data_IF_803792244603
#
_entry.id   IF_803792244603
#
_cell.length_a   1.000
_cell.length_b   1.000
_cell.length_c   1.000
_cell.angle_alpha   90.00
_cell.angle_beta   90.00
_cell.angle_gamma   90.00
#
_symmetry.space_group_name_H-M   'P 1'
#
loop_
_entity.id
_entity.type
_entity.pdbx_description
1 polymer ?
#
# COMPACT_ATOMS: atom_id res chain seq x y z
N UNK A 1 -15.39 -2.93 18.65
CA UNK A 1 -14.46 -2.10 17.98
C UNK A 1 -13.40 -2.22 16.50
N UNK A 2 -13.44 -1.82 15.91
CA UNK A 2 -13.04 -1.86 14.49
C UNK A 2 -11.72 -2.45 14.13
N UNK A 3 -11.46 -3.31 13.61
CA UNK A 3 -10.70 -4.24 13.24
C UNK A 3 -9.96 -4.22 11.57
N UNK A 4 -8.54 -3.63 11.69
CA UNK A 4 -7.86 -3.38 10.41
C UNK A 4 -6.86 -3.96 10.26
N UNK A 5 -6.98 -5.42 9.21
CA UNK A 5 -4.87 -6.19 8.75
C UNK A 5 -4.43 -5.15 8.06
N UNK A 6 -2.92 -5.32 8.94
CA UNK A 6 -2.04 -4.62 8.55
C UNK A 6 -0.81 -5.42 7.79
N UNK A 7 -1.51 -5.36 6.56
CA UNK A 7 -0.47 -6.14 5.23
C UNK A 7 0.94 -6.05 4.79
N UNK A 8 1.15 -6.54 4.54
CA UNK A 8 3.10 -6.73 4.78
C UNK A 8 3.44 -5.32 5.63
N UNK A 9 3.04 -5.94 7.02
CA UNK A 9 3.77 -5.06 7.89
C UNK A 9 4.98 -4.61 8.99
N UNK A 10 5.69 -5.32 8.07
CA UNK A 10 6.76 -5.41 8.37
C UNK A 10 7.42 -5.21 10.16
N UNK A 11 8.38 -4.47 10.49
CA UNK A 11 7.96 -3.85 11.69
C UNK A 11 7.32 -3.12 12.29
N UNK A 12 6.95 -2.23 11.74
CA UNK A 12 5.61 -1.71 11.92
C UNK A 12 4.60 -1.80 13.28
N UNK A 13 3.74 -0.81 13.43
CA UNK A 13 2.32 -0.81 14.37
C UNK A 13 1.77 0.34 13.71
N UNK A 14 0.61 0.13 14.28
CA UNK A 14 -0.63 0.67 13.94
C UNK A 14 -0.30 2.52 14.16
N UNK A 15 0.76 3.14 14.52
CA UNK A 15 1.33 4.06 14.92
C UNK A 15 2.41 5.12 13.79
N UNK A 16 2.22 4.01 12.78
CA UNK A 16 3.07 4.28 11.43
C UNK A 16 1.47 3.97 9.94
N UNK A 17 0.57 4.30 10.33
CA UNK A 17 -0.26 4.18 9.57
C UNK A 17 -1.36 5.38 9.36
N UNK A 18 -2.76 5.76 9.42
CA UNK A 18 -3.52 6.38 9.69
C UNK A 18 -3.72 6.98 11.15
N UNK A 19 -3.73 8.29 10.90
CA UNK A 19 -4.36 9.00 12.40
C UNK A 19 -5.80 8.02 12.66
N UNK A 20 -6.97 7.31 11.12
CA UNK A 20 -7.56 7.17 11.80
C UNK A 20 -7.47 5.70 12.53
N UNK A 21 -6.53 5.42 11.76
CA UNK A 21 -6.67 3.30 12.31
C UNK A 21 -5.81 3.66 13.84
N UNK A 22 -5.14 4.54 14.60
CA UNK A 22 -4.12 4.64 15.74
C UNK A 22 -5.23 4.05 16.62
N UNK A 23 -6.75 3.98 16.50
CA UNK A 23 -7.81 3.41 17.88
C UNK A 23 -8.04 2.36 17.48
N UNK A 24 -7.77 1.71 16.22
CA UNK A 24 -8.64 0.08 15.99
C UNK A 24 -7.81 -0.95 16.19
N UNK A 25 -8.56 -1.81 16.29
CA UNK A 25 -7.44 -3.01 16.55
C UNK A 25 -6.43 -3.62 15.45
N UNK A 26 -5.20 -3.52 15.54
CA UNK A 26 -4.15 -4.05 14.71
C UNK A 26 -4.25 -5.93 14.64
N UNK A 27 -5.01 -6.01 13.63
CA UNK A 27 -4.24 -7.58 12.74
C UNK A 27 -3.01 -7.42 12.11
N UNK A 28 -1.60 -7.74 12.42
CA UNK A 28 -0.41 -7.79 11.44
C UNK A 28 -0.06 -8.92 11.08
N UNK A 29 0.30 -8.54 9.30
CA UNK A 29 0.11 -9.93 8.58
C UNK A 29 1.16 -9.82 7.70
N UNK A 30 2.32 -10.68 7.27
CA UNK A 30 2.99 -10.61 6.53
C UNK A 30 3.56 -11.71 6.22
N UNK A 31 4.27 -11.46 4.99
CA UNK A 31 5.36 -13.30 4.96
C UNK A 31 6.39 -13.16 5.15
N UNK A 32 7.04 -12.64 5.78
CA UNK A 32 8.56 -12.30 6.55
C UNK A 32 8.00 -12.64 8.09
N UNK A 33 8.32 -14.40 8.60
CA UNK A 33 8.32 -14.67 10.05
C UNK A 33 8.84 -14.10 10.80
N UNK A 34 10.29 -12.85 10.64
CA UNK A 34 11.21 -12.48 11.08
C UNK A 34 10.65 -11.64 12.10
N UNK A 35 9.73 -11.05 11.35
CA UNK A 35 9.13 -9.40 11.81
C UNK A 35 7.98 -9.65 12.77
N UNK A 36 7.90 -10.70 12.95
CA UNK A 36 6.60 -11.72 14.25
C UNK A 36 5.42 -10.89 13.96
N UNK A 37 4.91 -10.80 12.87
CA UNK A 37 2.89 -11.07 12.41
C UNK A 37 2.45 -11.68 13.29
N UNK A 38 1.00 -11.51 13.65
CA UNK A 38 0.25 -11.91 14.03
C UNK A 38 -0.50 -13.03 13.40
N UNK A 39 0.13 -13.22 11.98
CA UNK A 39 -0.43 -13.76 11.06
C UNK A 39 0.54 -14.20 9.60
N UNK A 40 1.10 -15.30 9.52
CA UNK A 40 2.21 -14.87 8.41
C UNK A 40 1.31 -15.63 7.02
N UNK A 41 1.57 -15.01 5.85
CA UNK A 41 0.74 -15.12 4.58
C UNK A 41 1.32 -14.44 3.08
N UNK A 42 1.15 -14.92 2.19
CA UNK A 42 1.12 -13.58 1.25
C UNK A 42 0.02 -13.04 0.32
N UNK A 43 0.27 -11.89 -0.52
CA UNK A 43 -0.95 -11.18 -0.30
C UNK A 43 -1.89 -11.85 -1.30
N UNK A 44 -1.11 -12.85 -2.06
CA UNK A 44 -2.11 -13.20 -2.99
C UNK A 44 -2.92 -14.83 -2.38
N UNK A 45 -2.56 -15.05 -1.02
CA UNK A 45 -2.94 -16.03 -0.25
C UNK A 45 -3.45 -15.73 1.18
N UNK A 46 -4.51 -15.48 1.35
CA UNK A 46 -4.68 -14.52 2.77
C UNK A 46 -5.63 -16.18 3.67
N UNK A 47 -5.68 -16.79 2.97
CA UNK A 47 -6.23 -18.16 3.40
C UNK A 47 -6.89 -18.10 5.20
N UNK A 48 -5.88 -17.84 5.64
CA UNK A 48 -5.49 -17.57 7.32
C UNK A 48 -6.40 -16.49 8.13
N UNK A 49 -6.80 -15.44 6.94
CA UNK A 49 -7.80 -14.40 7.11
C UNK A 49 -9.29 -14.90 7.16
N UNK A 50 -10.37 -14.71 7.92
CA UNK A 50 -11.74 -15.55 7.12
C UNK A 50 -12.23 -14.28 5.99
N UNK A 51 -13.16 -14.66 5.37
CA UNK A 51 -14.01 -13.91 4.58
C UNK A 51 -14.41 -12.78 5.40
N UNK A 52 -14.61 -11.70 5.46
CA UNK A 52 -15.77 -10.43 6.01
C UNK A 52 -15.73 -10.30 7.47
N UNK A 53 -14.18 -10.42 7.87
CA UNK A 53 -13.59 -10.38 9.14
C UNK A 53 -13.27 -9.06 9.58
N UNK A 54 -12.69 -8.16 8.48
CA UNK A 54 -11.96 -6.90 9.16
C UNK A 54 -12.68 -5.70 8.48
N UNK A 55 -12.68 -4.70 8.95
CA UNK A 55 -13.32 -3.25 8.60
C UNK A 55 -12.78 -2.63 7.76
N UNK A 56 -10.84 -2.97 7.37
CA UNK A 56 -10.18 -2.16 6.19
C UNK A 56 -8.99 -3.05 6.29
N UNK A 57 -8.22 -2.75 5.47
CA UNK A 57 -7.20 -3.04 4.59
C UNK A 57 -6.17 -2.05 4.77
N UNK A 58 -5.04 -2.21 5.52
CA UNK A 58 -3.96 -1.18 5.10
C UNK A 58 -2.51 -2.15 4.87
N UNK A 59 -2.55 -1.41 3.57
CA UNK A 59 -0.95 -1.71 2.75
C UNK A 59 -0.16 -0.74 2.42
N UNK A 60 0.42 -0.47 3.01
CA UNK A 60 2.03 0.66 2.56
C UNK A 60 3.09 0.24 2.00
N UNK A 61 3.39 0.57 0.77
CA UNK A 61 4.50 0.15 -0.09
C UNK A 61 4.57 -1.46 -0.37
N UNK A 62 3.34 -1.93 -0.57
CA UNK A 62 3.58 -3.55 -0.62
C UNK A 62 2.94 -4.30 -2.02
N UNK A 63 2.31 -3.27 -2.66
CA UNK A 63 1.88 -3.84 -3.95
C UNK A 63 2.52 -3.83 -5.02
N UNK A 64 3.85 -2.70 -4.87
CA UNK A 64 4.66 -2.71 -6.11
C UNK A 64 5.41 -4.05 -5.80
N UNK A 65 5.47 -5.21 -4.66
CA UNK A 65 6.57 -6.09 -4.73
C UNK A 65 5.86 -7.18 -5.04
N UNK A 66 4.41 -7.53 -5.98
CA UNK A 66 4.06 -8.17 -6.75
C UNK A 66 4.32 -7.93 -8.15
N UNK A 67 3.99 -9.61 -8.68
CA UNK A 67 4.13 -9.15 -10.80
C UNK A 67 2.51 -9.20 -10.65
N UNK A 68 3.19 -7.83 -12.54
CA UNK A 68 1.95 -7.45 -12.56
C UNK A 68 0.53 -8.35 -12.96
N UNK A 69 0.52 -9.43 -12.71
CA UNK A 69 -0.17 -10.43 -13.01
C UNK A 69 -1.01 -11.11 -11.26
N UNK A 70 -0.27 -11.09 -10.19
CA UNK A 70 -0.40 -11.33 -9.07
C UNK A 70 -1.42 -9.77 -8.66
N UNK A 71 -1.33 -8.93 -8.88
CA UNK A 71 -2.03 -7.79 -8.63
C UNK A 71 -3.58 -8.39 -8.50
N UNK A 72 -4.02 -8.34 -9.28
CA UNK A 72 -5.60 -8.89 -9.25
C UNK A 72 -5.97 -10.17 -8.14
N UNK A 73 -4.79 -11.52 -7.94
CA UNK A 73 -5.53 -11.64 -6.96
C UNK A 73 -5.58 -11.48 -5.49
N UNK A 74 -4.10 -10.54 -5.13
CA UNK A 74 -3.83 -9.74 -3.77
C UNK A 74 -5.29 -8.78 -3.52
N UNK A 75 -5.69 -7.83 -4.83
CA UNK A 75 -6.86 -7.25 -4.56
C UNK A 75 -8.17 -8.05 -4.51
N UNK A 76 -8.36 -9.04 -5.06
CA UNK A 76 -9.74 -9.84 -4.53
C UNK A 76 -9.57 -10.73 -3.27
N UNK A 77 -7.92 -11.06 -2.55
CA UNK A 77 -8.12 -11.50 -1.18
C UNK A 77 -8.42 -10.70 -0.43
N UNK A 78 -7.77 -8.59 -0.42
CA UNK A 78 -8.49 -7.70 0.38
C UNK A 78 -9.53 -7.49 0.03
N UNK A 79 -10.95 -7.62 -0.72
CA UNK A 79 -12.05 -7.74 -1.02
C UNK A 79 -13.01 -8.98 -0.65
N UNK A 80 -12.07 -10.23 -0.42
CA UNK A 80 -12.75 -10.93 0.45
C UNK A 80 -12.81 -10.92 1.82
N UNK A 81 -11.58 -10.62 2.34
CA UNK A 81 -11.24 -10.66 3.98
C UNK A 81 -12.29 -9.18 4.51
N UNK A 82 -12.31 -7.93 3.73
CA UNK A 82 -13.20 -7.18 3.99
C UNK A 82 -14.58 -7.34 4.14
N UNK A 83 -15.10 -6.78 5.28
CA UNK A 83 -17.03 -6.61 5.77
C UNK A 83 -17.28 -5.94 4.04
N UNK A 84 -18.76 -6.09 4.19
CA UNK A 84 -19.65 -5.70 3.23
C UNK A 84 -19.73 -3.85 2.91
N UNK A 85 -18.78 -3.52 4.18
CA UNK A 85 -18.64 -1.59 4.10
C UNK A 85 -17.76 -1.37 4.59
N UNK A 86 -16.69 -2.32 4.20
CA UNK A 86 -14.74 -2.35 4.74
C UNK A 86 -14.29 -1.49 3.57
N UNK A 87 -13.20 -0.89 3.79
CA UNK A 87 -11.77 -0.10 3.20
C UNK A 87 -10.38 -0.73 3.03
N UNK A 88 -10.16 -0.24 1.63
CA UNK A 88 -8.97 -0.79 1.46
C UNK A 88 -8.57 0.97 1.86
N UNK A 89 -6.76 1.29 2.17
CA UNK A 89 -5.97 2.07 1.89
C UNK A 89 -4.54 1.83 2.00
N UNK A 90 -4.39 2.21 0.43
CA UNK A 90 -3.24 1.48 0.03
C UNK A 90 -2.18 2.80 -0.79
N UNK A 91 -0.86 2.43 0.00
CA UNK A 91 -0.13 3.11 -0.90
C UNK A 91 1.20 2.50 -1.46
N UNK A 92 1.82 3.23 -2.20
CA UNK A 92 2.89 2.71 -2.93
C UNK A 92 3.68 3.88 -3.60
N UNK A 93 4.56 3.61 -4.38
CA UNK A 93 5.52 4.81 -5.54
C UNK A 93 4.53 5.19 -6.25
N UNK A 94 4.25 6.62 -6.99
CA UNK A 94 4.23 7.27 -7.92
C UNK A 94 5.44 7.12 -9.52
N UNK A 95 5.15 6.04 -9.87
CA UNK A 95 5.90 6.00 -11.42
C UNK A 95 5.85 7.69 -12.02
N UNK A 96 5.41 8.13 -12.01
CA UNK A 96 5.15 9.06 -12.86
C UNK A 96 5.90 10.49 -12.27
N UNK A 97 6.21 10.48 -10.55
CA UNK A 97 7.24 11.84 -10.20
C UNK A 97 7.92 11.15 -10.21
N UNK A 98 8.25 9.87 -9.83
CA UNK A 98 10.00 9.24 -10.17
C UNK A 98 10.41 9.24 -11.53
N UNK A 99 9.47 8.92 -12.46
CA UNK A 99 10.32 9.07 -14.32
C UNK A 99 10.56 10.30 -14.30
N UNK A 100 9.61 11.43 -13.81
CA UNK A 100 10.19 13.24 -13.72
C UNK A 100 11.46 13.27 -13.76
N UNK A 101 11.86 12.92 -12.71
CA UNK A 101 13.23 12.63 -11.89
C UNK A 101 14.12 12.56 -13.21
N UNK A 102 14.09 11.11 -13.32
CA UNK A 102 14.83 10.18 -13.84
C UNK A 102 15.00 11.14 -15.75
N UNK A 103 13.95 11.46 -15.86
CA UNK A 103 13.94 12.31 -17.28
C UNK A 103 14.95 13.72 -17.15
N UNK A 104 15.06 14.32 -16.23
CA UNK A 104 16.15 15.04 -15.70
C UNK A 104 17.67 14.52 -15.25
N UNK A 105 18.26 13.45 -15.69
CA UNK A 105 19.13 12.64 -15.72
C UNK A 105 19.54 12.66 -14.23
N UNK A 106 18.85 12.16 -13.09
CA UNK A 106 18.75 12.49 -11.56
C UNK A 106 19.17 10.83 -11.18
N UNK A 107 18.64 9.73 -12.11
CA UNK A 107 18.51 8.69 -11.95
C UNK A 107 19.03 7.91 -10.06
N UNK A 108 20.47 8.21 -9.98
CA UNK A 108 21.35 8.38 -8.43
C UNK A 108 21.25 9.05 -7.63
N UNK A 109 20.85 10.48 -7.75
CA UNK A 109 20.77 11.51 -6.81
C UNK A 109 19.88 10.94 -5.60
N UNK A 110 19.77 11.75 -4.62
CA UNK A 110 19.01 11.66 -3.77
C UNK A 110 17.78 12.01 -3.64
N UNK A 111 16.53 10.92 -4.15
CA UNK A 111 15.40 12.20 -4.21
C UNK A 111 14.74 13.13 -2.29
N UNK A 112 15.45 11.94 -1.63
CA UNK A 112 14.55 12.10 -0.33
C UNK A 112 15.48 11.50 0.54
N UNK A 113 15.47 12.15 1.93
CA UNK A 113 16.34 11.36 3.16
C UNK A 113 14.86 10.14 3.63
N UNK A 114 15.62 8.86 4.01
CA UNK A 114 14.47 8.32 4.91
C UNK A 114 15.36 7.63 6.03
N UNK A 115 15.03 7.02 6.91
CA UNK A 115 15.56 5.94 8.03
C UNK A 115 16.82 5.11 7.72
N UNK A 116 16.37 4.74 6.56
CA UNK A 116 17.32 3.49 6.06
C UNK A 116 18.41 4.52 5.08
N UNK A 117 18.19 5.76 5.06
CA UNK A 117 19.47 6.43 4.66
C UNK A 117 18.71 7.72 2.85
N UNK A 118 19.94 7.95 1.94
CA UNK A 118 19.40 8.61 1.14
C UNK A 118 18.34 7.58 -0.20
N UNK A 119 17.73 8.01 -0.69
CA UNK A 119 16.78 7.02 -1.65
C UNK A 119 16.81 7.75 -2.67
N UNK A 120 17.15 6.83 -3.92
CA UNK A 120 17.48 7.66 -5.03
C UNK A 120 15.92 7.09 -6.26
N UNK A 121 15.68 7.56 -7.17
CA UNK A 121 14.94 7.06 -7.90
C UNK A 121 15.07 5.78 -8.47
N UNK A 122 16.44 5.17 -8.86
CA UNK A 122 16.54 4.31 -9.00
C UNK A 122 15.91 3.10 -7.69
N UNK A 123 16.47 3.62 -6.79
CA UNK A 123 15.74 2.79 -5.51
C UNK A 123 14.23 2.38 -5.33
N UNK A 124 13.56 3.74 -5.85
CA UNK A 124 11.87 4.01 -5.67
C UNK A 124 11.21 3.23 -7.21
N UNK A 125 12.50 2.72 -8.12
CA UNK A 125 11.77 2.13 -9.12
C UNK A 125 11.74 0.66 -8.98
N UNK A 126 13.27 0.03 -8.75
CA UNK A 126 13.72 -1.25 -8.49
C UNK A 126 13.31 -1.73 -7.12
N UNK A 127 13.23 -0.87 -6.14
CA UNK A 127 13.46 -1.40 -4.58
C UNK A 127 14.62 -0.96 -4.00
N UNK A 128 14.90 -1.13 -2.73
CA UNK A 128 15.92 -0.70 -1.98
C UNK A 128 17.18 -1.53 -2.28
N UNK A 129 18.09 -0.74 -3.03
CA UNK A 129 19.25 -1.35 -3.41
C UNK A 129 19.87 -2.11 -1.97
N UNK A 130 20.47 -1.46 -1.29
CA UNK A 130 20.89 -1.59 -0.08
C UNK A 130 20.51 -2.88 0.83
N UNK A 131 19.24 -2.97 0.54
CA UNK A 131 18.21 -4.50 1.71
C UNK A 131 18.45 -5.46 0.78
N UNK A 132 18.54 -5.19 -0.59
CA UNK A 132 18.21 -6.46 -1.49
C UNK A 132 20.41 -6.83 -1.36
N UNK A 133 20.72 -5.95 -1.65
CA UNK A 133 22.14 -6.61 -1.73
C UNK A 133 22.75 -7.12 -0.19
N UNK A 134 22.11 -7.21 1.08
CA UNK A 134 22.24 -8.09 2.81
C UNK A 134 21.36 -9.39 2.23
N UNK A 135 20.32 -9.74 1.18
CA UNK A 135 19.92 -11.10 0.57
C UNK A 135 18.34 -10.94 0.67
N UNK A 136 17.62 -9.49 1.15
CA UNK A 136 16.15 -9.34 1.08
C UNK A 136 15.52 -8.95 0.03
N UNK A 137 15.35 -10.19 -0.87
CA UNK A 137 14.86 -9.93 -2.12
C UNK A 137 13.29 -9.68 -2.42
N UNK A 138 12.54 -9.96 -0.79
CA UNK A 138 11.31 -9.27 -1.08
C UNK A 138 11.16 -7.59 -1.37
N UNK A 139 12.50 -6.66 -1.42
CA UNK A 139 12.41 -5.25 -1.53
C UNK A 139 12.63 -5.69 -2.92
N UNK A 140 12.68 -6.11 -4.07
CA UNK A 140 12.50 -5.77 -5.03
C UNK A 140 11.03 -5.51 -5.79
N UNK A 141 11.14 -4.04 -6.29
CA UNK A 141 9.64 -3.93 -7.14
C UNK A 141 9.60 -4.25 -8.81
N UNK A 142 8.60 -5.63 -9.24
CA UNK A 142 8.06 -6.09 -10.01
C UNK A 142 7.14 -5.17 -10.67
N UNK A 143 6.14 -4.56 -10.24
CA UNK A 143 5.36 -3.07 -10.83
C UNK A 143 5.36 -2.14 -9.97
N UNK A 144 4.50 -1.51 -10.88
CA UNK A 144 4.41 0.13 -10.44
C UNK A 144 3.27 0.54 -11.09
N UNK A 145 2.80 1.84 -10.49
CA UNK A 145 1.90 2.68 -10.72
C UNK A 145 1.67 3.99 -10.85
N UNK A 146 0.91 4.88 -12.16
CA UNK A 146 0.63 6.36 -11.86
C UNK A 146 -0.75 6.16 -10.92
N UNK A 147 -1.21 7.26 -10.78
CA UNK A 147 -2.54 7.93 -10.05
C UNK A 147 -3.73 7.31 -10.66
N UNK A 148 -3.61 7.43 -12.07
CA UNK A 148 -4.39 6.88 -13.00
C UNK A 148 -4.96 5.48 -13.20
N UNK A 149 -3.61 4.59 -13.22
CA UNK A 149 -3.29 2.77 -13.18
C UNK A 149 -3.88 2.42 -11.91
N UNK A 150 -3.40 2.93 -10.88
CA UNK A 150 -3.72 2.42 -9.65
C UNK A 150 -5.82 2.74 -9.61
N UNK A 151 -6.05 3.95 -9.34
CA UNK A 151 -7.46 3.87 -9.37
C UNK A 151 -8.09 2.78 -10.20
N UNK A 152 -7.90 2.88 -11.82
CA UNK A 152 -8.53 1.72 -12.65
C UNK A 152 -8.31 0.31 -12.26
N UNK A 153 -7.51 0.41 -11.67
CA UNK A 153 -6.86 -1.25 -11.32
C UNK A 153 -7.74 -1.36 -10.12
N UNK A 154 -7.73 -0.61 -8.87
CA UNK A 154 -9.18 -1.08 -7.72
C UNK A 154 -9.88 -1.28 -8.14
N UNK A 155 -10.71 -0.09 -9.28
CA UNK A 155 -12.40 -0.61 -10.05
C UNK A 155 -12.24 -1.71 -10.23
N UNK A 156 -11.42 -1.90 -11.60
CA UNK A 156 -11.61 -3.25 -12.17
C UNK A 156 -11.60 -4.75 -11.10
N UNK A 157 -10.71 -4.22 -9.94
CA UNK A 157 -10.57 -5.36 -8.76
C UNK A 157 -12.02 -5.78 -8.73
N UNK A 158 -13.17 -4.63 -8.59
CA UNK A 158 -14.02 -4.55 -7.62
C UNK A 158 -14.56 -3.73 -6.66
N UNK A 159 -13.72 -2.96 -6.31
CA UNK A 159 -14.18 -1.91 -5.41
C UNK A 159 -14.77 -0.95 -6.41
N UNK A 160 -15.86 -0.12 -5.34
CA UNK A 160 -16.93 0.52 -5.98
C UNK A 160 -16.99 1.39 -5.84
N UNK A 161 -16.48 1.95 -5.07
CA UNK A 161 -15.94 3.52 -4.89
C UNK A 161 -14.69 3.61 -4.62
N UNK A 162 -13.29 4.36 -4.97
CA UNK A 162 -12.12 4.64 -5.45
C UNK A 162 -11.56 6.44 -4.83
N UNK A 163 -11.13 7.03 -4.25
CA UNK A 163 -10.70 8.24 -3.98
C UNK A 163 -8.73 7.96 -4.59
N UNK A 164 -8.20 8.43 -4.90
CA UNK A 164 -6.87 8.73 -5.10
C UNK A 164 -5.71 9.68 -5.36
N UNK A 165 -4.94 9.86 -4.41
CA UNK A 165 -3.70 11.62 -4.52
C UNK A 165 -2.52 10.62 -4.66
N UNK A 166 -2.23 11.51 -5.27
CA UNK A 166 -0.41 11.74 -5.67
C UNK A 166 0.35 12.62 -4.57
N UNK A 167 1.45 12.57 -4.42
CA UNK A 167 2.18 12.95 -3.33
C UNK A 167 3.62 13.18 -4.04
N UNK A 168 3.69 14.46 -4.49
CA UNK A 168 5.06 14.33 -5.62
C UNK A 168 6.20 14.85 -4.45
N UNK A 169 7.43 15.23 -4.43
CA UNK A 169 8.52 15.71 -3.83
C UNK A 169 7.62 16.41 -2.64
N UNK A 170 8.15 15.94 -1.51
CA UNK A 170 9.48 14.87 -1.06
C UNK A 170 9.07 13.70 -0.97
N UNK A 171 8.10 13.14 -0.89
CA UNK A 171 6.91 11.96 -0.64
C UNK A 171 7.50 11.07 -1.87
N UNK A 172 6.96 11.30 -3.14
CA UNK A 172 6.67 10.33 -4.42
C UNK A 172 6.19 9.02 -4.53
N UNK A 173 5.07 9.51 -3.70
CA UNK A 173 4.32 7.98 -3.72
C UNK A 173 2.56 8.18 -3.86
N UNK A 174 1.81 7.51 -4.16
CA UNK A 174 0.65 7.18 -4.62
C UNK A 174 -0.18 6.85 -3.27
N UNK A 175 -1.46 7.67 -2.82
CA UNK A 175 -2.68 7.13 -1.49
C UNK A 175 -3.55 6.84 -2.49
N UNK A 176 -3.74 5.77 -1.86
CA UNK A 176 -5.27 5.28 -2.62
C UNK A 176 -6.31 5.00 -1.35
N UNK A 177 -7.97 5.29 -1.03
CA UNK A 177 -8.46 4.70 -0.07
C UNK A 177 -9.97 4.24 -1.43
N UNK A 178 -9.70 2.85 -1.04
CA UNK A 178 -11.27 1.99 -1.82
C UNK A 178 -11.89 1.31 -0.78
N UNK A 179 -13.58 1.90 -1.58
CA UNK A 179 -14.58 1.03 -0.52
C UNK A 179 -15.54 -0.11 -1.37
N UNK A 180 -15.81 -0.99 -0.33
CA UNK A 180 -16.17 -2.41 -1.41
C UNK A 180 -18.03 -1.63 -1.33
N UNK A 181 -18.47 -0.70 -1.07
CA UNK A 181 -19.77 -0.25 -1.39
C UNK A 181 -19.98 0.96 -2.15
N UNK A 182 -20.54 1.05 -3.06
CA UNK A 182 -20.86 2.56 -3.72
C UNK A 182 -21.17 3.56 -2.77
N UNK A 183 -20.26 4.59 -2.48
CA UNK A 183 -20.65 5.85 -2.04
C UNK A 183 -20.81 7.01 -2.78
N UNK A 184 -21.44 7.98 -1.82
CA UNK A 184 -21.89 9.06 -2.65
C UNK A 184 -20.62 10.06 -2.69
N UNK A 185 -20.49 11.01 -3.34
CA UNK A 185 -19.02 11.87 -3.58
C UNK A 185 -18.64 12.51 -2.39
N UNK A 186 -19.61 12.77 -1.21
CA UNK A 186 -19.89 13.51 -0.04
C UNK A 186 -18.74 12.67 0.98
N UNK A 187 -19.46 11.41 0.78
CA UNK A 187 -19.30 10.27 1.85
C UNK A 187 -17.72 9.96 1.14
N UNK A 188 -17.41 10.12 0.23
CA UNK A 188 -16.18 9.15 -0.46
C UNK A 188 -15.08 10.23 -0.30
N UNK A 189 -15.36 11.98 -0.30
CA UNK A 189 -14.58 12.79 0.12
C UNK A 189 -14.13 12.47 1.63
N UNK A 190 -14.82 12.46 2.58
CA UNK A 190 -14.43 12.43 3.89
C UNK A 190 -13.63 11.37 4.26
N UNK A 191 -14.18 10.31 3.66
CA UNK A 191 -13.24 9.14 4.39
C UNK A 191 -11.75 9.37 3.09
N UNK A 192 -11.48 9.74 2.42
CA UNK A 192 -10.15 10.09 2.10
C UNK A 192 -9.59 11.46 3.07
N UNK A 193 -10.74 12.06 3.22
CA UNK A 193 -9.89 12.94 3.57
C UNK A 193 -9.13 12.55 5.83
N UNK A 194 -9.88 11.42 5.61
CA UNK A 194 -10.00 10.92 6.93
C UNK A 194 -8.56 9.88 6.92
N UNK A 195 -8.58 9.21 5.97
CA UNK A 195 -7.48 8.01 5.43
C UNK A 195 -6.29 8.40 4.73
N UNK A 196 -6.24 9.21 4.03
CA UNK A 196 -5.26 9.74 3.02
C UNK A 196 -4.32 11.05 3.71
N UNK A 197 -4.47 11.32 5.06
CA UNK A 197 -3.76 11.92 5.84
C UNK A 197 -2.54 11.62 6.74
N UNK A 198 -1.37 11.66 6.42
CA UNK A 198 -0.18 10.53 7.02
C UNK A 198 -0.15 11.10 8.77
N UNK A 199 0.15 10.05 9.52
CA UNK A 199 0.85 10.23 10.82
C UNK A 199 2.05 11.41 10.93
#
# INVERSE_FOLDING_TARGET
MNTFLHVGCGPKRKDRTTKALSSWNELRFDIDESVKPDLVGTMTDMSSVSSESVDAVFSSHNIEHLYPHEVPLALAEFLRVLKSDGIAVITCPDLKSVCALIAEDKLTEAAYTSPAGPIAPIDILYGLRSSMAQGNLYMAHRCGFTQKVLSATLQASGFKSVATMSRGHPYFDLWAVASKEELNEEKMQALAALHMTPV
#
